data_IF_596556119459
#
_entry.id   IF_596556119459
#
_cell.length_a   1.000
_cell.length_b   1.000
_cell.length_c   1.000
_cell.angle_alpha   90.00
_cell.angle_beta   90.00
_cell.angle_gamma   90.00
#
_symmetry.space_group_name_H-M   'P 1'
#
loop_
_entity.id
_entity.type
_entity.pdbx_description
1 polymer ?
#
# COMPACT_ATOMS: atom_id res chain seq x y z
N UNK A 1 -23.12 -11.24 -23.10
CA UNK A 1 -21.82 -10.94 -23.46
C UNK A 1 -20.69 -11.77 -23.89
N UNK A 2 -19.81 -11.46 -24.31
CA UNK A 2 -18.97 -12.71 -24.69
C UNK A 2 -18.06 -13.30 -23.49
N UNK A 3 -17.72 -14.30 -23.99
CA UNK A 3 -17.17 -15.37 -22.90
C UNK A 3 -15.72 -14.96 -22.89
N UNK A 4 -15.31 -14.45 -21.49
CA UNK A 4 -14.39 -14.08 -21.00
C UNK A 4 -13.19 -15.43 -21.08
N UNK A 5 -12.30 -15.02 -22.01
CA UNK A 5 -11.50 -16.20 -22.59
C UNK A 5 -9.88 -16.13 -22.11
N UNK A 6 -9.29 -15.10 -22.09
CA UNK A 6 -8.07 -14.46 -21.68
C UNK A 6 -8.23 -12.97 -20.91
N UNK A 7 -7.29 -13.58 -19.96
CA UNK A 7 -6.82 -12.69 -18.49
C UNK A 7 -5.63 -12.05 -18.46
N UNK A 8 -5.89 -10.43 -19.00
CA UNK A 8 -3.96 -9.93 -18.42
C UNK A 8 -4.35 -9.56 -16.97
N UNK A 9 -2.81 -9.39 -16.91
CA UNK A 9 -2.49 -9.05 -15.28
C UNK A 9 -1.44 -8.00 -15.31
N UNK A 10 -1.78 -6.83 -15.09
CA UNK A 10 -0.43 -6.16 -14.95
C UNK A 10 -0.07 -5.92 -13.12
N UNK A 11 0.70 -4.80 -12.73
CA UNK A 11 1.20 -4.23 -11.57
C UNK A 11 1.25 -2.89 -11.54
N UNK A 12 0.77 -1.93 -11.01
CA UNK A 12 0.84 -0.34 -11.56
C UNK A 12 1.06 0.08 -9.67
N UNK A 13 1.77 1.79 -10.06
CA UNK A 13 1.73 2.50 -8.79
C UNK A 13 3.37 1.88 -8.46
N UNK A 14 3.39 2.40 -6.70
CA UNK A 14 4.65 1.90 -6.15
C UNK A 14 3.85 0.44 -5.71
N UNK A 15 5.44 -0.07 -6.11
CA UNK A 15 5.48 -1.76 -5.50
C UNK A 15 5.48 -2.16 -4.03
N UNK A 16 4.81 -3.25 -3.63
CA UNK A 16 4.78 -3.36 -2.10
C UNK A 16 4.83 -5.07 -2.12
N UNK A 17 5.38 -5.74 -0.97
CA UNK A 17 5.78 -6.83 -0.72
C UNK A 17 4.37 -7.53 -0.68
N UNK A 18 4.81 -9.04 -1.42
CA UNK A 18 2.97 -9.74 -1.53
C UNK A 18 2.35 -9.55 -3.09
N UNK A 19 2.95 -8.50 -3.93
CA UNK A 19 2.23 -8.38 -5.44
C UNK A 19 3.32 -9.55 -5.98
N UNK A 20 3.63 -10.15 -5.69
CA UNK A 20 4.21 -11.40 -6.61
C UNK A 20 3.45 -12.73 -6.25
N UNK A 21 3.27 -12.57 -4.92
CA UNK A 21 2.11 -13.64 -4.18
C UNK A 21 0.80 -13.65 -4.80
N UNK A 22 0.05 -12.19 -5.09
CA UNK A 22 -1.17 -11.74 -5.81
C UNK A 22 -0.99 -12.46 -7.57
N UNK A 23 0.48 -11.99 -8.23
CA UNK A 23 0.18 -12.30 -9.44
C UNK A 23 0.36 -13.71 -9.91
N UNK A 24 1.20 -14.75 -8.25
CA UNK A 24 0.77 -15.78 -8.63
C UNK A 24 -0.75 -16.69 -8.25
N UNK A 25 -1.11 -16.25 -7.41
CA UNK A 25 -2.71 -16.31 -6.59
C UNK A 25 -3.62 -15.96 -8.33
N UNK A 26 -3.70 -15.13 -9.21
CA UNK A 26 -4.74 -15.06 -10.25
C UNK A 26 -3.81 -15.67 -11.80
N UNK A 27 -2.67 -15.63 -11.36
CA UNK A 27 -2.12 -16.86 -12.87
C UNK A 27 -2.95 -18.24 -12.76
N UNK A 28 -2.81 -19.00 -11.55
CA UNK A 28 -2.79 -20.11 -11.19
C UNK A 28 -4.51 -20.43 -10.84
N UNK A 29 -4.91 -19.27 -10.10
CA UNK A 29 -6.48 -19.61 -9.91
C UNK A 29 -6.83 -19.64 -11.42
N UNK A 30 -6.53 -18.59 -12.00
CA UNK A 30 -6.67 -18.54 -13.96
C UNK A 30 -7.30 -19.57 -14.68
N UNK A 31 -5.44 -20.03 -14.75
CA UNK A 31 -5.25 -21.38 -15.33
C UNK A 31 -6.10 -22.34 -14.58
N UNK A 32 -6.27 -22.95 -13.74
CA UNK A 32 -7.36 -23.85 -12.85
C UNK A 32 -8.78 -23.65 -13.50
N UNK A 33 -9.53 -22.65 -13.64
CA UNK A 33 -10.52 -21.81 -13.95
C UNK A 33 -10.70 -22.25 -15.83
N UNK A 34 -9.42 -22.25 -16.66
CA UNK A 34 -9.33 -22.35 -18.03
C UNK A 34 -9.43 -21.14 -18.97
N UNK A 35 -8.77 -20.07 -18.15
CA UNK A 35 -8.45 -19.12 -19.06
C UNK A 35 -7.07 -19.05 -19.14
N UNK A 36 -6.62 -18.37 -20.28
CA UNK A 36 -5.23 -18.13 -20.61
C UNK A 36 -5.23 -16.83 -20.04
N UNK A 37 -3.64 -16.98 -19.50
CA UNK A 37 -3.32 -15.79 -18.60
C UNK A 37 -2.37 -14.93 -19.56
N UNK A 38 -2.55 -13.53 -19.09
CA UNK A 38 -1.14 -12.45 -20.36
C UNK A 38 -0.27 -11.77 -19.03
N UNK A 39 0.73 -11.62 -19.28
CA UNK A 39 1.37 -10.65 -18.24
C UNK A 39 1.27 -9.48 -18.76
N UNK A 40 1.18 -8.50 -18.59
CA UNK A 40 1.46 -6.79 -19.04
C UNK A 40 2.23 -6.26 -18.13
N UNK A 41 3.42 -6.44 -18.97
CA UNK A 41 5.06 -5.81 -17.92
C UNK A 41 4.98 -4.29 -17.76
N UNK A 42 5.90 -3.97 -16.98
CA UNK A 42 5.60 -2.12 -16.30
C UNK A 42 4.40 -1.50 -16.70
N UNK A 43 3.31 -2.24 -15.96
CA UNK A 43 2.11 -1.85 -15.90
C UNK A 43 1.06 -1.14 -16.67
N UNK A 44 0.53 -0.10 -16.44
CA UNK A 44 -0.22 0.80 -18.08
C UNK A 44 0.66 1.06 -19.08
N UNK A 45 1.78 1.06 -18.95
CA UNK A 45 2.99 1.79 -19.65
C UNK A 45 2.93 0.56 -20.84
N UNK A 46 3.35 -0.10 -19.80
CA UNK A 46 3.30 -1.87 -21.21
C UNK A 46 2.08 -2.15 -21.85
N UNK A 47 0.89 -2.12 -21.44
CA UNK A 47 -0.47 -1.86 -22.37
C UNK A 47 -0.67 -0.57 -23.38
N UNK A 48 0.23 0.37 -23.19
CA UNK A 48 0.72 1.49 -24.29
C UNK A 48 1.73 1.04 -25.35
N UNK A 49 2.50 0.00 -24.85
CA UNK A 49 4.11 -0.11 -25.17
C UNK A 49 3.47 -1.66 -25.89
N UNK A 50 2.42 -2.58 -25.64
CA UNK A 50 2.35 -3.72 -25.63
C UNK A 50 3.54 -4.11 -25.40
N UNK A 51 4.22 -4.35 -24.20
CA UNK A 51 4.80 -5.48 -23.24
C UNK A 51 4.18 -6.38 -22.93
N UNK A 52 3.10 -7.34 -23.72
CA UNK A 52 2.27 -8.11 -23.33
C UNK A 52 2.79 -9.68 -23.86
N UNK A 53 2.81 -10.83 -22.87
CA UNK A 53 3.25 -12.16 -23.21
C UNK A 53 2.51 -13.04 -22.72
N UNK A 54 2.22 -14.20 -22.69
CA UNK A 54 1.66 -15.30 -22.44
C UNK A 54 2.04 -15.86 -21.35
N UNK A 55 1.82 -16.42 -20.12
CA UNK A 55 2.32 -16.39 -18.82
C UNK A 55 1.35 -18.23 -18.21
N UNK A 56 2.34 -19.05 -17.56
CA UNK A 56 2.18 -19.90 -17.28
C UNK A 56 2.16 -20.08 -15.68
N UNK A 57 1.69 -21.40 -15.62
CA UNK A 57 2.00 -21.63 -14.13
C UNK A 57 3.58 -21.73 -13.67
N UNK A 58 4.39 -22.02 -14.90
CA UNK A 58 6.25 -22.21 -14.75
C UNK A 58 6.43 -20.64 -14.45
N UNK A 59 6.08 -19.45 -14.96
CA UNK A 59 6.58 -17.96 -15.02
C UNK A 59 6.03 -17.74 -13.08
N UNK A 60 4.84 -18.33 -12.63
CA UNK A 60 5.07 -18.02 -11.24
C UNK A 60 5.41 -19.12 -10.52
N UNK A 61 6.36 -19.81 -10.89
CA UNK A 61 7.22 -20.97 -10.07
C UNK A 61 8.01 -19.66 -8.75
N UNK A 62 8.01 -20.34 -7.47
CA UNK A 62 8.80 -19.96 -6.70
C UNK A 62 8.76 -18.23 -6.09
N UNK A 63 7.51 -17.61 -6.78
CA UNK A 63 7.82 -16.26 -6.75
C UNK A 63 7.01 -15.59 -4.93
N UNK A 64 6.41 -16.87 -4.80
CA UNK A 64 5.61 -16.21 -3.25
C UNK A 64 6.50 -15.35 -2.48
N UNK A 65 7.64 -15.74 -1.99
CA UNK A 65 8.30 -15.07 -0.89
C UNK A 65 9.03 -13.88 -1.67
N UNK A 66 9.15 -13.42 -2.86
CA UNK A 66 10.01 -12.09 -3.51
C UNK A 66 8.93 -11.44 -3.02
N UNK A 67 9.98 -10.19 -3.04
CA UNK A 67 9.71 -9.21 -2.59
C UNK A 67 9.50 -7.91 -3.73
N UNK A 68 8.69 -7.19 -4.02
CA UNK A 68 8.44 -6.36 -5.18
C UNK A 68 7.87 -6.72 -6.53
N UNK A 69 7.95 -6.58 -7.72
CA UNK A 69 6.86 -7.46 -8.86
C UNK A 69 7.60 -7.28 -9.76
N UNK A 70 7.56 -8.83 -10.18
CA UNK A 70 7.93 -9.83 -11.66
C UNK A 70 8.21 -8.93 -13.36
N UNK A 71 6.52 -8.43 -13.08
CA UNK A 71 5.88 -7.64 -14.08
C UNK A 71 6.41 -5.79 -13.91
N UNK A 72 7.33 -5.97 -13.10
CA UNK A 72 7.96 -4.50 -13.16
C UNK A 72 6.61 -3.45 -13.18
N UNK A 73 6.53 -2.02 -12.57
CA UNK A 73 5.91 -1.03 -12.86
C UNK A 73 6.60 0.41 -13.23
N UNK A 74 5.87 1.22 -13.56
CA UNK A 74 5.86 2.36 -14.01
C UNK A 74 4.94 3.38 -14.07
N UNK A 75 5.53 4.64 -13.92
CA UNK A 75 4.44 6.08 -13.94
C UNK A 75 4.35 6.08 -15.61
N UNK A 76 2.84 5.54 -16.44
CA UNK A 76 2.74 6.04 -17.37
C UNK A 76 1.71 7.42 -17.79
N UNK A 77 2.48 8.61 -18.08
CA UNK A 77 1.82 9.46 -18.53
C UNK A 77 1.12 9.15 -20.42
N UNK A 78 1.39 8.34 -20.67
CA UNK A 78 0.42 8.36 -21.94
C UNK A 78 -0.63 7.92 -21.33
N UNK A 79 -0.69 6.77 -20.53
CA UNK A 79 -2.32 6.26 -20.26
C UNK A 79 -3.11 6.94 -19.68
N UNK A 80 -2.38 8.59 -19.00
CA UNK A 80 -3.11 9.24 -18.02
C UNK A 80 -4.43 10.01 -19.45
N UNK A 81 -3.71 10.16 -20.82
CA UNK A 81 -4.39 10.72 -22.07
C UNK A 81 -5.63 9.93 -22.71
N UNK A 82 -6.28 10.44 -23.29
CA UNK A 82 -7.53 9.56 -23.99
C UNK A 82 -7.10 8.70 -25.26
N UNK A 83 -6.15 9.31 -25.85
CA UNK A 83 -4.96 8.79 -26.72
C UNK A 83 -4.28 7.41 -26.23
N UNK A 84 -3.24 7.30 -25.21
CA UNK A 84 -3.00 6.30 -24.51
C UNK A 84 -3.99 5.53 -24.28
N UNK A 85 -4.58 5.62 -23.46
CA UNK A 85 -5.95 4.60 -23.26
C UNK A 85 -6.18 4.13 -24.21
N UNK A 86 -7.02 4.98 -25.32
CA UNK A 86 -7.36 4.36 -26.85
C UNK A 86 -6.22 3.04 -27.42
N UNK A 87 -4.94 3.50 -27.25
CA UNK A 87 -3.63 2.28 -27.80
C UNK A 87 -3.71 1.34 -27.09
N UNK A 88 -4.14 1.62 -25.99
CA UNK A 88 -3.84 0.28 -24.78
C UNK A 88 -5.02 -0.61 -25.05
N UNK A 89 -6.40 -0.07 -25.28
CA UNK A 89 -7.32 -0.74 -25.82
C UNK A 89 -7.39 -1.40 -27.17
N UNK A 90 -6.66 -0.60 -27.97
CA UNK A 90 -6.42 -1.51 -29.20
C UNK A 90 -5.26 -2.89 -29.30
N UNK A 91 -4.17 -2.26 -27.79
CA UNK A 91 -3.10 -3.72 -28.21
C UNK A 91 -4.12 -4.65 -27.31
N UNK A 92 -5.17 -4.11 -26.24
CA UNK A 92 -5.35 -5.76 -25.61
C UNK A 92 -6.50 -6.20 -26.83
N UNK A 93 -7.26 -5.88 -27.12
CA UNK A 93 -8.26 -6.43 -28.44
C UNK A 93 -7.04 -7.21 -29.38
N UNK A 94 -6.48 -6.36 -29.78
CA UNK A 94 -4.85 -7.49 -30.48
C UNK A 94 -4.50 -9.08 -30.24
N UNK A 95 -4.16 -8.54 -29.00
CA UNK A 95 -3.83 -9.82 -27.90
C UNK A 95 -5.10 -10.34 -27.41
N UNK A 96 -6.31 -10.56 -27.56
CA UNK A 96 -7.19 -10.93 -27.41
C UNK A 96 -7.29 -11.25 -26.22
N UNK A 97 -7.46 -9.99 -25.03
CA UNK A 97 -7.55 -9.89 -23.39
C UNK A 97 -8.93 -9.71 -23.73
N UNK A 98 -9.79 -9.92 -22.85
CA UNK A 98 -11.39 -10.24 -22.55
C UNK A 98 -11.46 -9.24 -20.79
N UNK A 99 -10.85 -9.50 -20.54
CA UNK A 99 -10.70 -8.95 -18.86
C UNK A 99 -9.05 -8.61 -18.31
N UNK A 100 -8.99 -7.58 -17.50
CA UNK A 100 -7.72 -7.42 -16.84
C UNK A 100 -7.76 -7.10 -15.63
N UNK A 101 -7.03 -7.97 -14.61
CA UNK A 101 -6.61 -7.87 -13.27
C UNK A 101 -5.44 -6.63 -12.84
N UNK A 102 -5.50 -5.45 -12.18
CA UNK A 102 -5.00 -4.60 -11.96
C UNK A 102 -4.60 -4.84 -10.87
N UNK A 103 -3.62 -5.05 -10.24
CA UNK A 103 -2.99 -5.20 -8.70
C UNK A 103 -1.96 -3.28 -8.76
N UNK A 104 -2.53 -2.55 -7.54
CA UNK A 104 -2.07 -1.69 -7.56
C UNK A 104 -2.67 -0.55 -6.25
N UNK A 105 -2.11 0.69 -5.77
CA UNK A 105 -3.05 1.24 -5.14
C UNK A 105 -4.09 2.16 -5.81
N UNK A 106 -4.74 3.11 -5.02
CA UNK A 106 -5.36 4.35 -5.13
C UNK A 106 -5.42 4.88 -6.94
N UNK A 107 -4.63 5.27 -7.45
CA UNK A 107 -3.97 5.53 -8.38
C UNK A 107 -4.00 4.54 -9.77
N UNK A 108 -3.84 3.45 -9.69
CA UNK A 108 -3.96 2.03 -10.55
C UNK A 108 -5.22 1.95 -10.62
N UNK A 109 -6.05 1.58 -9.25
CA UNK A 109 -7.84 1.85 -9.50
C UNK A 109 -8.03 2.57 -10.61
N UNK A 110 -7.94 4.10 -9.72
CA UNK A 110 -8.61 5.09 -10.86
C UNK A 110 -8.40 4.88 -11.90
N UNK A 111 -6.91 4.54 -12.69
CA UNK A 111 -7.03 3.78 -13.84
C UNK A 111 -7.58 2.97 -14.38
N UNK A 112 -7.67 2.22 -14.22
CA UNK A 112 -8.99 1.40 -14.08
C UNK A 112 -10.32 1.50 -14.24
N UNK A 113 -10.51 2.31 -13.24
CA UNK A 113 -11.94 2.65 -13.39
C UNK A 113 -12.62 3.49 -14.61
N UNK A 114 -11.38 4.36 -14.84
CA UNK A 114 -11.49 5.09 -16.51
C UNK A 114 -11.55 4.57 -17.01
N UNK A 115 -10.49 3.50 -17.31
CA UNK A 115 -10.95 2.52 -18.86
C UNK A 115 -12.25 1.55 -18.94
N UNK A 116 -12.32 1.48 -17.68
CA UNK A 116 -13.73 0.60 -17.83
C UNK A 116 -14.78 1.47 -18.32
N UNK A 117 -14.52 2.63 -17.75
CA UNK A 117 -15.90 3.06 -17.98
C UNK A 117 -16.25 3.60 -19.75
N UNK A 118 -14.55 4.03 -20.06
CA UNK A 118 -14.46 4.75 -22.00
C UNK A 118 -14.75 3.74 -22.62
N UNK A 119 -14.35 2.06 -22.46
CA UNK A 119 -14.35 1.71 -23.66
C UNK A 119 -15.24 -0.19 -22.80
N UNK A 120 -16.31 -0.14 -21.88
CA UNK A 120 -16.80 -0.98 -21.53
C UNK A 120 -15.95 -2.27 -21.08
N UNK A 121 -14.79 -2.30 -20.40
CA UNK A 121 -13.66 -3.76 -20.53
C UNK A 121 -14.05 -3.93 -19.04
N UNK A 122 -13.67 -5.61 -19.06
CA UNK A 122 -13.47 -5.64 -17.39
C UNK A 122 -12.58 -5.74 -16.95
N UNK A 123 -13.00 -4.89 -16.05
CA UNK A 123 -11.24 -4.97 -14.96
C UNK A 123 -11.84 -5.05 -13.47
N UNK A 124 -10.67 -6.13 -12.84
CA UNK A 124 -10.66 -6.23 -11.69
C UNK A 124 -9.87 -6.08 -10.58
N UNK A 125 -9.75 -5.14 -10.09
CA UNK A 125 -8.95 -4.74 -8.35
C UNK A 125 -8.57 -4.96 -7.75
N UNK A 126 -6.88 -5.49 -7.17
CA UNK A 126 -6.71 -5.45 -6.10
C UNK A 126 -5.57 -4.65 -5.45
N UNK A 127 -6.04 -4.71 -4.04
CA UNK A 127 -5.49 -3.63 -3.08
C UNK A 127 -3.62 -4.17 -3.10
N UNK A 128 -3.24 -3.53 -4.28
CA UNK A 128 -1.29 -3.71 -3.69
C UNK A 128 -0.76 -2.39 -3.51
N UNK A 129 -0.54 -1.89 -1.79
CA UNK A 129 -0.25 -0.83 -1.47
C UNK A 129 -0.07 -0.94 -0.05
N UNK A 130 1.24 -0.30 0.48
CA UNK A 130 1.52 -0.23 1.69
C UNK A 130 1.00 0.53 2.45
N UNK A 131 0.29 2.13 2.00
CA UNK A 131 -0.32 2.98 2.65
C UNK A 131 -2.24 2.37 3.15
N UNK A 132 -2.19 1.86 2.99
CA UNK A 132 -3.67 1.10 3.37
C UNK A 132 -4.57 2.01 3.52
N UNK A 133 -4.84 2.74 2.05
CA UNK A 133 -6.04 4.04 2.00
C UNK A 133 -7.01 3.54 1.33
N UNK A 134 -6.58 2.36 0.74
CA UNK A 134 -7.92 2.23 0.03
C UNK A 134 -9.32 1.49 0.55
N UNK A 135 -10.85 2.46 0.82
CA UNK A 135 -11.80 2.04 1.46
C UNK A 135 -12.26 0.69 0.92
N UNK A 136 -13.02 0.15 1.83
CA UNK A 136 -13.89 -1.22 1.63
C UNK A 136 -12.79 -2.51 1.51
N UNK A 137 -11.54 -2.66 1.96
CA UNK A 137 -10.44 -3.15 2.67
C UNK A 137 -10.22 -3.15 4.26
N UNK A 138 -10.00 -3.99 5.13
CA UNK A 138 -9.33 -3.77 6.35
C UNK A 138 -7.86 -3.52 5.89
N UNK A 139 -7.17 -4.27 4.91
CA UNK A 139 -5.71 -4.43 4.45
C UNK A 139 -5.49 -4.42 3.38
N UNK A 140 -4.29 -3.73 3.04
CA UNK A 140 -3.78 -4.24 1.59
C UNK A 140 -2.44 -4.45 1.54
N UNK A 141 -2.18 -5.33 0.48
CA UNK A 141 -1.20 -6.15 0.40
C UNK A 141 0.07 -5.25 0.36
N UNK A 142 0.89 -5.54 1.23
CA UNK A 142 2.30 -5.10 1.65
C UNK A 142 2.47 -4.35 2.97
N UNK A 143 1.01 -3.84 3.50
CA UNK A 143 1.09 -2.96 4.40
C UNK A 143 1.56 -3.83 5.85
N UNK A 144 1.30 -5.21 5.99
CA UNK A 144 1.82 -5.54 7.51
C UNK A 144 3.48 -5.95 7.19
N UNK A 145 3.44 -6.25 6.36
CA UNK A 145 5.45 -6.68 5.95
C UNK A 145 6.00 -5.18 6.28
N UNK A 146 5.33 -3.89 5.29
CA UNK A 146 5.83 -2.48 5.98
C UNK A 146 5.56 -2.43 7.42
N UNK A 147 4.83 -2.81 8.02
CA UNK A 147 4.96 -3.00 9.55
C UNK A 147 5.96 -3.38 10.32
N UNK A 148 6.34 -4.82 10.04
CA UNK A 148 7.27 -5.39 10.38
C UNK A 148 8.62 -4.70 10.06
N UNK A 149 8.87 -3.75 8.97
CA UNK A 149 9.74 -3.59 8.58
C UNK A 149 10.15 -2.22 9.40
N UNK A 150 9.21 -1.14 10.02
CA UNK A 150 9.33 -0.44 10.56
C UNK A 150 9.91 -0.85 11.70
N UNK A 151 9.34 -1.37 12.38
CA UNK A 151 9.36 -2.44 13.73
C UNK A 151 10.56 -2.77 14.00
N UNK A 152 11.14 -3.45 12.95
CA UNK A 152 12.53 -3.86 13.12
C UNK A 152 13.77 -2.15 13.07
N UNK A 153 13.28 -1.43 12.96
CA UNK A 153 14.03 -0.43 12.43
C UNK A 153 13.88 0.58 14.12
N UNK A 154 12.59 0.71 14.41
CA UNK A 154 12.20 1.30 15.41
C UNK A 154 12.95 0.49 16.75
N UNK A 155 13.12 -0.23 17.02
CA UNK A 155 13.47 -1.06 17.83
C UNK A 155 15.04 -1.01 18.14
N UNK A 156 15.73 -1.13 17.03
CA UNK A 156 17.06 -0.68 16.24
C UNK A 156 17.21 0.90 16.90
N UNK A 157 16.30 1.64 16.65
CA UNK A 157 16.44 3.00 17.14
C UNK A 157 16.56 3.40 18.40
N UNK A 158 15.19 2.50 19.30
CA UNK A 158 15.30 2.54 20.25
C UNK A 158 16.59 2.28 21.48
N UNK A 159 17.27 1.46 21.19
CA UNK A 159 18.42 0.93 21.65
C UNK A 159 19.49 1.94 21.60
N UNK A 160 19.90 2.72 21.08
CA UNK A 160 20.76 3.95 20.37
C UNK A 160 19.93 5.24 21.06
N UNK A 161 18.69 5.33 21.56
CA UNK A 161 17.61 6.75 22.03
C UNK A 161 17.67 6.04 23.28
N UNK A 162 18.07 5.47 24.11
CA UNK A 162 18.31 4.73 25.30
C UNK A 162 19.31 4.66 25.66
N UNK A 163 20.16 4.73 24.72
CA UNK A 163 22.04 4.48 25.48
C UNK A 163 22.22 6.07 25.43
N UNK A 164 21.88 6.98 24.73
CA UNK A 164 22.51 8.36 24.70
C UNK A 164 21.46 9.20 25.29
N UNK A 165 20.23 8.46 26.00
CA UNK A 165 19.08 9.81 26.35
C UNK A 165 18.85 10.72 25.04
N UNK A 166 18.43 10.16 24.20
CA UNK A 166 17.81 10.96 23.02
C UNK A 166 16.29 10.98 22.37
N UNK A 167 15.95 11.68 21.95
CA UNK A 167 14.81 12.09 21.06
C UNK A 167 14.89 11.49 19.89
N UNK A 168 14.35 10.85 18.99
CA UNK A 168 14.13 10.65 17.77
C UNK A 168 12.68 10.82 17.46
N UNK A 169 12.92 11.60 16.34
CA UNK A 169 11.60 11.56 15.39
C UNK A 169 11.57 10.84 14.05
N UNK A 170 11.31 9.84 13.80
CA UNK A 170 11.29 8.56 13.14
C UNK A 170 10.10 8.65 11.78
N UNK A 171 10.34 8.64 10.75
CA UNK A 171 9.71 9.37 9.50
C UNK A 171 9.32 8.20 8.55
N UNK A 172 7.72 7.58 8.98
CA UNK A 172 7.06 6.77 7.88
C UNK A 172 7.02 6.94 6.68
N UNK A 173 6.31 6.06 5.63
CA UNK A 173 5.59 6.55 4.46
C UNK A 173 4.16 6.31 4.73
N UNK A 174 2.94 6.66 3.74
CA UNK A 174 1.69 6.79 4.14
C UNK A 174 1.16 7.65 3.43
N UNK A 175 2.06 8.62 2.70
CA UNK A 175 1.32 9.72 1.86
C UNK A 175 0.27 10.79 3.00
N UNK A 176 -1.18 10.71 2.51
CA UNK A 176 -2.22 11.95 2.81
C UNK A 176 -2.77 10.37 3.70
N UNK A 177 -2.11 9.46 4.30
CA UNK A 177 -2.75 8.51 5.32
C UNK A 177 -1.98 8.01 6.16
N UNK A 178 -2.30 7.93 7.72
CA UNK A 178 -1.11 8.02 9.07
C UNK A 178 -2.01 6.65 9.05
N UNK A 179 -1.80 5.54 8.60
CA UNK A 179 -2.02 4.14 9.11
C UNK A 179 -0.81 3.45 9.04
N UNK A 180 0.43 3.99 8.47
CA UNK A 180 1.40 3.48 8.90
C UNK A 180 2.00 3.97 9.94
N UNK A 181 1.86 5.17 10.42
CA UNK A 181 2.80 5.74 11.56
C UNK A 181 1.51 5.42 13.12
N UNK A 182 0.35 5.49 12.42
CA UNK A 182 -0.61 4.97 13.47
C UNK A 182 -0.09 3.65 14.27
N UNK A 183 -0.48 3.02 13.63
CA UNK A 183 -0.23 1.48 13.97
C UNK A 183 1.05 0.68 14.26
N UNK A 184 1.97 1.71 13.77
CA UNK A 184 4.00 1.14 13.33
C UNK A 184 4.02 1.61 15.18
N UNK A 185 3.43 2.89 15.77
CA UNK A 185 3.31 3.51 17.07
C UNK A 185 3.36 2.64 18.07
N UNK A 186 1.89 2.42 18.13
CA UNK A 186 1.55 1.25 18.91
C UNK A 186 2.58 0.32 19.04
N UNK A 187 2.48 -0.43 18.00
CA UNK A 187 3.06 -2.21 17.96
C UNK A 187 4.48 -1.86 18.21
N UNK A 188 5.42 -0.66 17.92
CA UNK A 188 6.88 -0.45 18.32
C UNK A 188 6.73 0.46 19.75
N UNK A 189 5.56 0.86 20.56
CA UNK A 189 5.59 1.25 21.86
C UNK A 189 6.20 2.24 21.80
N UNK A 190 6.30 3.34 20.70
CA UNK A 190 6.60 4.79 20.66
C UNK A 190 5.88 5.71 21.46
N UNK A 191 6.19 6.93 22.04
CA UNK A 191 5.61 7.61 22.86
C UNK A 191 4.32 8.56 21.79
N UNK A 192 4.73 8.98 20.89
CA UNK A 192 3.85 9.65 20.20
C UNK A 192 3.77 9.33 18.82
N UNK A 193 2.37 9.38 18.06
CA UNK A 193 2.23 9.48 16.20
C UNK A 193 1.59 10.63 15.94
N UNK A 194 2.44 11.29 14.80
CA UNK A 194 2.00 12.26 14.01
C UNK A 194 1.61 12.18 12.97
N UNK A 195 0.00 12.17 12.08
CA UNK A 195 -0.37 11.24 11.59
C UNK A 195 -1.76 13.00 10.69
N UNK A 196 -1.18 12.58 9.13
CA UNK A 196 -2.07 13.64 8.55
C UNK A 196 -3.75 14.09 8.95
N UNK A 197 -4.42 12.66 9.30
CA UNK A 197 -5.86 12.80 9.96
C UNK A 197 -5.71 13.66 11.07
N UNK A 198 -4.87 13.46 12.04
CA UNK A 198 -5.17 14.86 13.10
C UNK A 198 -4.47 16.22 12.87
N UNK A 199 -5.65 17.13 12.74
CA UNK A 199 -5.26 18.48 12.20
C UNK A 199 -4.53 18.84 13.62
N UNK A 200 -4.20 18.41 14.63
CA UNK A 200 -3.59 18.55 15.98
C UNK A 200 -2.11 18.89 15.31
N UNK A 201 -1.59 20.30 15.66
CA UNK A 201 -0.95 21.24 15.40
C UNK A 201 -0.06 21.07 16.50
N UNK A 202 1.28 20.92 16.02
CA UNK A 202 2.64 21.59 16.56
C UNK A 202 1.88 21.62 18.10
N UNK A 203 1.18 21.86 18.79
CA UNK A 203 0.83 22.13 20.13
C UNK A 203 0.62 21.18 21.23
N UNK A 204 0.00 19.65 20.43
CA UNK A 204 0.03 18.78 21.09
C UNK A 204 1.07 17.89 21.37
N UNK A 205 2.33 18.41 20.15
CA UNK A 205 3.47 17.59 20.19
C UNK A 205 4.09 18.33 21.48
N UNK A 206 4.39 19.41 21.77
CA UNK A 206 4.51 20.18 22.06
C UNK A 206 4.08 19.83 23.80
N UNK A 207 2.63 19.80 24.21
CA UNK A 207 1.91 19.35 25.79
C UNK A 207 2.78 17.91 25.55
N UNK A 208 2.57 16.89 24.94
CA UNK A 208 3.29 15.53 25.21
C UNK A 208 4.75 15.89 25.25
N UNK A 209 5.45 16.50 24.65
CA UNK A 209 6.76 16.78 25.16
C UNK A 209 6.66 17.30 26.54
N UNK A 210 5.82 18.28 26.85
CA UNK A 210 5.95 19.01 28.94
C UNK A 210 5.52 17.59 29.16
N UNK A 211 4.97 17.06 29.00
CA UNK A 211 4.41 15.75 30.02
C UNK A 211 5.54 14.74 30.14
N UNK A 212 6.36 14.57 29.05
CA UNK A 212 7.55 13.75 29.43
C UNK A 212 8.39 14.24 29.96
N UNK A 213 8.89 15.58 29.58
CA UNK A 213 9.66 16.14 30.60
C UNK A 213 9.44 16.63 32.37
N UNK A 214 8.06 16.62 32.40
CA UNK A 214 7.63 16.87 34.02
C UNK A 214 8.01 15.25 34.53
N UNK A 215 7.87 14.11 33.60
CA UNK A 215 8.30 12.69 34.69
C UNK A 215 9.61 12.08 34.19
N UNK A 216 10.82 13.30 34.04
CA UNK A 216 11.73 12.99 33.59
C UNK A 216 12.06 11.72 32.65
N UNK A 217 11.67 12.02 31.51
CA UNK A 217 11.54 11.47 30.58
C UNK A 217 13.00 11.49 29.60
N UNK A 218 14.33 10.84 29.71
CA UNK A 218 15.28 11.62 28.16
C UNK A 218 15.44 10.98 27.73
N UNK A 219 15.08 9.45 26.93
CA UNK A 219 14.68 8.94 25.72
C UNK A 219 12.43 9.02 24.85
N UNK A 220 13.06 8.93 23.92
CA UNK A 220 11.51 9.66 23.29
C UNK A 220 11.80 8.72 22.02
N UNK A 221 10.86 8.11 21.45
CA UNK A 221 10.48 8.15 20.02
C UNK A 221 9.21 8.05 19.53
N UNK A 222 9.04 9.45 18.60
CA UNK A 222 7.85 9.83 17.77
C UNK A 222 7.85 9.55 16.23
N UNK A 223 6.99 8.66 16.06
CA UNK A 223 6.34 8.26 14.46
C UNK A 223 5.34 9.44 13.62
N UNK A 224 6.48 9.98 12.61
CA UNK A 224 5.60 10.63 12.15
C UNK A 224 5.62 9.76 10.42
N UNK A 225 3.96 10.61 10.07
CA UNK A 225 3.97 9.98 8.60
C UNK A 225 4.71 11.09 7.90
N UNK A 226 5.21 11.05 6.61
CA UNK A 226 5.49 11.51 5.70
C UNK A 226 4.38 12.67 4.84
N UNK A 227 5.05 13.55 4.90
CA UNK A 227 4.15 15.05 4.12
C UNK A 227 4.87 15.84 3.57
N UNK A 228 4.28 16.50 2.30
CA UNK A 228 5.34 17.36 1.77
C UNK A 228 5.31 18.45 2.30
N UNK A 229 4.48 18.92 3.74
CA UNK A 229 4.26 20.17 4.46
C UNK A 229 5.21 20.08 5.61
N UNK A 230 5.01 18.92 6.26
CA UNK A 230 5.42 18.56 7.81
C UNK A 230 6.27 17.22 7.81
N UNK A 231 7.35 16.95 7.34
CA UNK A 231 7.66 15.69 7.78
C UNK A 231 8.84 15.90 9.14
N UNK A 232 9.22 14.75 9.50
CA UNK A 232 10.36 14.82 10.76
C UNK A 232 11.25 15.42 11.22
N UNK A 233 11.53 16.10 10.19
CA UNK A 233 12.64 17.10 10.38
C UNK A 233 12.23 18.64 10.73
N UNK A 234 10.74 18.73 10.45
CA UNK A 234 9.95 20.14 11.05
C UNK A 234 9.83 19.89 12.44
N UNK A 235 9.56 19.52 12.55
CA UNK A 235 9.08 18.88 14.06
C UNK A 235 10.11 18.40 14.58
N UNK A 236 11.20 18.09 14.37
CA UNK A 236 12.59 18.07 15.12
C UNK A 236 13.25 19.76 15.34
N UNK A 237 12.84 19.79 14.66
CA UNK A 237 14.06 21.43 14.65
C UNK A 237 12.76 22.25 15.44
N UNK A 238 11.74 22.30 15.37
CA UNK A 238 10.45 22.74 15.90
C UNK A 238 11.35 22.43 17.82
N UNK A 239 11.27 20.94 17.95
CA UNK A 239 11.77 20.74 19.59
C UNK A 239 13.19 20.95 20.00
N UNK A 240 13.67 20.92 18.93
CA UNK A 240 15.89 21.79 19.05
C UNK A 240 15.45 22.86 19.73
N UNK A 241 14.63 24.35 18.80
CA UNK A 241 14.68 25.65 19.21
C UNK A 241 14.00 25.44 20.30
N UNK A 242 12.68 24.81 20.80
CA UNK A 242 11.59 25.16 22.29
C UNK A 242 12.27 24.95 23.55
N UNK A 243 13.40 23.49 23.26
CA UNK A 243 13.78 22.78 24.11
C UNK A 243 15.23 21.88 23.71
N UNK A 244 16.50 23.28 24.01
CA UNK A 244 17.99 23.28 23.39
C UNK A 244 18.42 21.87 23.91
N UNK A 245 18.31 21.86 25.63
CA UNK A 245 18.88 21.09 26.57
C UNK A 245 18.32 19.04 25.49
N UNK A 246 17.13 18.80 24.88
CA UNK A 246 17.79 17.47 24.33
C UNK A 246 18.29 17.29 23.62
N UNK A 247 18.88 16.00 22.96
CA UNK A 247 19.55 15.63 21.82
C UNK A 247 18.30 15.11 20.98
N UNK A 248 18.38 16.11 19.85
CA UNK A 248 17.06 15.49 18.89
C UNK A 248 17.33 14.71 18.25
N UNK A 249 17.13 13.67 17.71
CA UNK A 249 17.50 13.40 15.89
C UNK A 249 16.35 12.58 14.99
N UNK A 250 17.02 12.65 13.98
CA UNK A 250 15.93 12.11 12.87
C UNK A 250 16.13 11.43 12.25
N UNK A 251 15.39 9.89 11.93
CA UNK A 251 15.58 8.96 10.84
C UNK A 251 14.40 8.99 9.88
N UNK A 252 14.59 8.76 8.42
CA UNK A 252 13.60 8.89 7.33
C UNK A 252 14.16 7.56 6.63
N UNK A 253 13.20 6.48 7.15
CA UNK A 253 12.92 4.79 6.96
C UNK A 253 13.11 5.11 5.39
N UNK A 254 12.07 5.70 4.74
CA UNK A 254 11.95 6.12 3.02
C UNK A 254 11.90 4.26 2.51
N UNK A 255 12.26 4.35 0.98
CA UNK A 255 12.04 2.82 0.42
C UNK A 255 12.31 1.70 1.36
N UNK A 256 12.89 1.71 2.48
CA UNK A 256 13.02 0.71 2.67
C UNK A 256 11.92 -0.03 3.15
N UNK A 257 10.60 0.59 3.44
CA UNK A 257 9.31 0.54 3.71
C UNK A 257 8.39 -0.32 2.00
N UNK A 258 9.32 -0.11 1.63
CA UNK A 258 8.47 -1.09 0.00
C UNK A 258 9.49 -2.28 -0.09
N UNK A 259 10.43 -2.53 -0.18
CA UNK A 259 11.14 -3.79 0.07
C UNK A 259 11.12 -5.08 0.79
N UNK A 260 11.57 -6.36 0.71
CA UNK A 260 12.11 -7.18 1.60
C UNK A 260 10.54 -8.52 1.33
N UNK A 261 10.79 -9.63 2.08
CA UNK A 261 9.99 -10.37 1.46
C UNK A 261 8.66 -10.81 2.26
N UNK A 262 7.70 -10.66 2.01
CA UNK A 262 6.39 -10.61 2.01
C UNK A 262 5.85 -11.48 3.14
N UNK A 263 5.15 -10.98 4.46
CA UNK A 263 4.91 -11.54 5.60
C UNK A 263 3.83 -12.83 5.21
N UNK A 264 3.67 -13.51 6.62
CA UNK A 264 2.76 -14.42 5.82
C UNK A 264 1.52 -14.31 6.11
N UNK A 265 1.04 -12.81 6.54
CA UNK A 265 -0.24 -12.27 6.10
C UNK A 265 -0.49 -11.83 4.70
N UNK A 266 0.47 -10.68 4.73
CA UNK A 266 0.45 -10.39 2.96
C UNK A 266 0.46 -11.46 2.12
N UNK A 267 1.21 -12.35 1.83
CA UNK A 267 0.75 -13.37 1.46
C UNK A 267 -0.35 -14.57 1.01
N UNK A 268 -0.89 -14.77 2.22
CA UNK A 268 -2.49 -15.41 2.25
C UNK A 268 -3.76 -13.84 1.95
N UNK A 269 -2.91 -12.66 2.27
CA UNK A 269 -3.86 -11.75 1.65
C UNK A 269 -4.12 -11.32 0.21
N UNK A 270 -2.82 -11.89 -0.50
CA UNK A 270 -2.32 -11.50 -1.71
C UNK A 270 -3.06 -13.17 -2.28
N UNK A 271 -3.03 -13.88 -1.86
CA UNK A 271 -3.55 -15.21 -2.34
C UNK A 271 -4.93 -15.39 -2.22
N UNK A 272 -5.84 -14.94 -1.60
CA UNK A 272 -7.08 -15.24 -1.23
C UNK A 272 -7.42 -13.82 -1.89
N UNK A 273 -6.97 -13.13 -2.12
CA UNK A 273 -7.48 -11.26 -2.98
C UNK A 273 -7.42 -12.06 -4.64
N UNK A 274 -5.95 -12.62 -4.95
CA UNK A 274 -6.18 -13.18 -6.16
C UNK A 274 -6.90 -14.05 -6.33
N UNK A 275 -7.68 -15.41 -5.58
CA UNK A 275 -8.54 -16.20 -6.25
C UNK A 275 -9.56 -15.30 -6.08
N UNK A 276 -10.03 -14.61 -4.99
CA UNK A 276 -11.22 -13.85 -5.36
C UNK A 276 -11.84 -13.29 -6.30
N UNK A 277 -10.22 -12.33 -7.19
CA UNK A 277 -10.73 -11.46 -8.32
C UNK A 277 -11.20 -12.59 -9.66
N UNK A 278 -10.68 -13.96 -9.72
CA UNK A 278 -10.98 -15.07 -10.86
C UNK A 278 -12.04 -15.58 -10.42
N UNK A 279 -12.67 -15.61 -9.29
CA UNK A 279 -14.10 -16.02 -9.26
C UNK A 279 -15.22 -15.01 -9.21
N UNK A 280 -14.42 -13.75 -9.13
CA UNK A 280 -15.30 -12.19 -9.42
C UNK A 280 -15.43 -12.48 -11.43
N UNK A 281 -14.66 -13.22 -11.42
CA UNK A 281 -14.75 -13.00 -12.93
C UNK A 281 -15.77 -14.28 -13.56
N UNK A 282 -15.22 -15.14 -12.83
CA UNK A 282 -16.44 -16.46 -13.32
C UNK A 282 -17.78 -16.02 -13.01
N UNK A 283 -18.14 -15.27 -11.86
CA UNK A 283 -19.32 -14.87 -11.23
C UNK A 283 -19.92 -13.78 -11.99
N UNK A 284 -19.57 -13.15 -13.48
CA UNK A 284 -19.48 -12.09 -14.33
C UNK A 284 -19.80 -11.14 -13.17
N UNK A 285 -19.15 -10.71 -12.12
CA UNK A 285 -18.58 -9.19 -11.63
C UNK A 285 -17.38 -8.63 -12.44
N UNK A 286 -17.26 -7.08 -12.34
CA UNK A 286 -16.96 -5.90 -12.96
C UNK A 286 -16.44 -5.25 -12.69
N UNK A 287 -15.33 -4.32 -12.82
CA UNK A 287 -15.49 -3.00 -12.08
C UNK A 287 -15.41 -2.77 -10.59
N UNK A 288 -14.77 -3.82 -10.22
CA UNK A 288 -14.99 -3.80 -8.66
C UNK A 288 -13.01 -4.11 -8.42
N UNK A 289 -13.26 -3.79 -6.78
CA UNK A 289 -11.75 -3.96 -6.13
C UNK A 289 -12.36 -5.28 -5.60
N UNK A 290 -10.89 -6.15 -5.48
CA UNK A 290 -11.38 -7.58 -4.34
C UNK A 290 -10.43 -7.18 -3.19
N UNK A 291 -11.30 -7.39 -2.41
CA UNK A 291 -10.81 -7.10 -0.29
C UNK A 291 -10.90 -7.64 0.23
N UNK A 292 -10.73 -8.03 1.72
CA UNK A 292 -11.05 -8.22 2.42
C UNK A 292 -11.07 -7.82 3.81
N UNK A 293 -12.72 -8.45 4.21
CA UNK A 293 -13.56 -7.39 5.30
C UNK A 293 -13.80 -8.63 6.63
N UNK A 294 -13.47 -8.02 7.62
CA UNK A 294 -13.80 -9.26 8.42
C UNK A 294 -13.13 -11.01 8.53
N UNK A 295 -11.79 -10.72 7.79
CA UNK A 295 -11.62 -12.42 6.83
C UNK A 295 -12.69 -12.88 6.03
N UNK A 296 -13.20 -11.72 5.64
CA UNK A 296 -14.04 -12.26 4.13
C UNK A 296 -14.04 -11.86 2.98
N UNK A 297 -14.22 -12.25 1.64
CA UNK A 297 -13.73 -11.48 0.74
C UNK A 297 -14.70 -10.71 0.26
N UNK A 298 -14.68 -9.61 -0.18
CA UNK A 298 -15.82 -8.69 -0.65
C UNK A 298 -15.52 -7.89 -1.93
N UNK A 299 -16.39 -7.46 -2.31
CA UNK A 299 -16.56 -7.16 -3.91
C UNK A 299 -16.74 -5.73 -3.69
N UNK A 300 -15.66 -4.24 -4.07
CA UNK A 300 -16.11 -3.19 -3.59
C UNK A 300 -16.05 -2.77 -4.91
N UNK A 301 -17.14 -1.95 -5.79
CA UNK A 301 -17.29 -0.89 -6.80
C UNK A 301 -16.21 -0.04 -6.92
N UNK A 302 -15.51 -0.06 -7.97
CA UNK A 302 -14.39 0.98 -8.08
C UNK A 302 -14.60 2.25 -7.24
N UNK A 303 -15.65 2.59 -7.82
CA UNK A 303 -15.81 3.78 -7.29
C UNK A 303 -16.06 4.68 -5.91
N UNK A 304 -16.25 3.79 -5.71
CA UNK A 304 -16.17 3.15 -3.95
C UNK A 304 -15.25 3.36 -3.35
N UNK A 305 -14.01 2.35 -4.02
CA UNK A 305 -12.76 2.41 -3.39
C UNK A 305 -11.75 3.02 -3.87
N UNK A 306 -11.90 4.28 -4.65
CA UNK A 306 -11.07 5.33 -5.11
C UNK A 306 -11.45 6.43 -4.15
N UNK A 307 -12.98 6.83 -4.54
CA UNK A 307 -13.42 8.09 -3.66
C UNK A 307 -13.62 8.22 -2.30
N UNK A 308 -14.09 7.18 -1.63
CA UNK A 308 -14.13 7.26 -0.09
C UNK A 308 -13.20 6.91 0.17
N UNK A 309 -12.83 7.65 1.67
CA UNK A 309 -11.77 8.18 2.29
C UNK A 309 -11.90 6.85 3.61
N UNK A 310 -10.94 5.67 3.67
CA UNK A 310 -11.10 4.74 4.67
C UNK A 310 -10.79 5.65 5.96
N UNK A 311 -11.49 5.35 7.11
CA UNK A 311 -11.46 6.31 8.50
C UNK A 311 -10.47 5.84 9.10
N UNK A 312 -9.31 6.38 9.60
CA UNK A 312 -8.25 6.16 10.66
C UNK A 312 -9.30 5.86 11.81
N UNK A 313 -8.46 5.12 12.14
CA UNK A 313 -9.07 4.29 13.90
C UNK A 313 -8.88 5.29 14.77
N UNK A 314 -9.78 5.86 15.50
CA UNK A 314 -9.43 6.84 16.51
C UNK A 314 -9.90 6.19 17.77
N UNK A 315 -10.04 5.18 18.07
CA UNK A 315 -10.06 4.23 18.83
C UNK A 315 -8.14 3.72 19.65
N UNK A 316 -7.30 3.29 18.72
CA UNK A 316 -6.38 3.49 18.25
C UNK A 316 -5.39 4.58 18.63
N UNK A 317 -5.68 5.58 18.18
CA UNK A 317 -5.50 6.50 19.02
C UNK A 317 -5.06 6.88 20.47
N UNK A 318 -6.63 6.50 21.10
CA UNK A 318 -6.70 6.40 22.42
C UNK A 318 -5.83 5.34 23.06
N UNK A 319 -5.77 4.58 22.50
CA UNK A 319 -4.93 3.31 23.08
C UNK A 319 -3.31 4.00 23.00
N UNK A 320 -2.81 4.70 21.95
CA UNK A 320 -1.78 5.01 21.64
C UNK A 320 -1.17 6.07 23.85
N UNK A 321 -2.33 6.97 23.42
CA UNK A 321 -2.01 7.64 24.73
C UNK A 321 -2.45 7.30 25.89
N UNK A 322 -2.99 6.45 25.75
CA UNK A 322 -2.81 5.69 27.08
C UNK A 322 -1.29 4.82 27.45
N UNK A 323 -1.02 4.30 26.16
CA UNK A 323 0.46 3.54 26.92
C UNK A 323 1.42 4.24 26.30
N UNK A 324 1.55 5.78 26.18
CA UNK A 324 2.40 7.10 26.63
C UNK A 324 2.81 7.01 27.44
N UNK A 325 2.22 7.13 28.71
CA UNK A 325 2.41 7.09 29.98
C UNK A 325 3.77 7.08 30.61
#
# INVERSE_FOLDING_TARGET
MAKIKTIGILTSGGDAPGMNAAIRAVTRAGIYNGFNIKAVYRGYDGLVTDDIKPFTTENVSGIIGQGGTILKTARSKAFATVEGRKTAYDNLVAEGIDALVVIGGNGSLTGAMKFAQEYDFCCIGLPGTIDNDLYGTDSTIGYDTTLNTIMECVDRIRDTAQSHERIFFVEVMGRDAGFLAQNSAIAAGAEAAIIPEDSTDSDQLIEFMQRGIRKSKKSCIVIVSESPKCGAMYYADRVKKEYPEYDVRVSILGHLQRGGTPSAHDRILASVTGVGAIQAIVQGQRNIMVGVRNNEVVYVPFIDAVSKKKPIDRNLIKVLNELSI
#
